data_IF_164543212750
#
_entry.id   IF_164543212750
#
_cell.length_a   1.000
_cell.length_b   1.000
_cell.length_c   1.000
_cell.angle_alpha   90.00
_cell.angle_beta   90.00
_cell.angle_gamma   90.00
#
_symmetry.space_group_name_H-M   'P 1'
#
loop_
_entity.id
_entity.type
_entity.pdbx_description
1 polymer ?
#
# COMPACT_ATOMS: atom_id res chain seq x y z
N UNK A 1 -33.80 55.60 -5.51
CA UNK A 1 -33.61 54.24 -4.23
C UNK A 1 -33.16 53.13 -5.34
N UNK A 2 -33.64 52.72 -6.15
CA UNK A 2 -33.33 51.49 -7.17
C UNK A 2 -31.56 51.16 -7.35
N UNK A 3 -30.88 52.63 -7.46
CA UNK A 3 -29.40 52.39 -8.13
C UNK A 3 -28.40 52.02 -6.80
N UNK A 4 -28.94 52.28 -5.62
CA UNK A 4 -27.77 51.94 -4.65
C UNK A 4 -28.25 50.64 -4.07
N UNK A 5 -29.14 50.21 -4.33
CA UNK A 5 -29.84 48.63 -3.90
C UNK A 5 -28.81 47.54 -4.32
N UNK A 6 -28.81 48.10 -5.96
CA UNK A 6 -27.98 47.42 -6.90
C UNK A 6 -26.49 46.99 -6.80
N UNK A 7 -25.98 48.52 -6.45
CA UNK A 7 -24.39 48.54 -6.30
C UNK A 7 -24.15 47.55 -4.78
N UNK A 8 -24.65 47.48 -3.87
CA UNK A 8 -24.42 46.84 -2.70
C UNK A 8 -24.31 44.97 -2.96
N UNK A 9 -25.66 44.83 -3.75
CA UNK A 9 -25.59 43.95 -4.87
C UNK A 9 -24.91 43.09 -4.97
N UNK A 10 -23.91 43.81 -5.95
CA UNK A 10 -22.85 43.28 -6.93
C UNK A 10 -21.42 43.61 -6.05
N UNK A 11 -21.31 44.11 -5.19
CA UNK A 11 -20.45 44.15 -4.25
C UNK A 11 -20.04 42.91 -3.39
N UNK A 12 -21.18 42.69 -2.58
CA UNK A 12 -21.70 41.31 -1.93
C UNK A 12 -21.27 40.17 -2.43
N UNK A 13 -21.69 39.99 -3.50
CA UNK A 13 -21.45 39.02 -4.73
C UNK A 13 -19.91 38.82 -5.49
N UNK A 14 -19.50 39.86 -5.49
CA UNK A 14 -17.80 39.90 -6.21
C UNK A 14 -17.31 39.47 -4.80
N UNK A 15 -17.48 39.71 -3.50
CA UNK A 15 -16.87 39.72 -2.11
C UNK A 15 -17.02 38.13 -1.86
N UNK A 16 -17.79 37.67 -1.97
CA UNK A 16 -18.57 36.28 -2.08
C UNK A 16 -17.84 35.16 -2.64
N UNK A 17 -17.64 35.51 -4.31
CA UNK A 17 -16.80 35.21 -5.36
C UNK A 17 -15.21 34.93 -4.84
N UNK A 18 -14.62 36.29 -4.57
CA UNK A 18 -13.48 36.54 -3.76
C UNK A 18 -13.11 35.93 -3.07
N UNK A 19 -14.13 35.36 -1.76
CA UNK A 19 -13.80 34.67 -0.56
C UNK A 19 -13.54 33.12 -0.87
N UNK A 20 -14.60 32.36 -1.90
CA UNK A 20 -14.83 31.18 -2.52
C UNK A 20 -13.42 30.75 -3.28
N UNK A 21 -12.92 31.78 -3.81
CA UNK A 21 -11.71 31.49 -4.60
C UNK A 21 -10.38 31.66 -4.06
N UNK A 22 -10.47 32.21 -2.96
CA UNK A 22 -9.08 32.51 -1.87
C UNK A 22 -9.57 30.89 -0.98
N UNK A 23 -10.68 30.59 -0.48
CA UNK A 23 -10.94 29.54 -0.25
C UNK A 23 -10.61 28.40 -0.43
N UNK A 24 -10.91 28.28 -1.90
CA UNK A 24 -10.71 27.17 -2.91
C UNK A 24 -8.96 27.14 -2.86
N UNK A 25 -8.14 28.08 -3.22
CA UNK A 25 -6.97 28.24 -3.74
C UNK A 25 -6.09 27.50 -2.61
N UNK A 26 -6.80 27.92 -1.83
CA UNK A 26 -5.99 27.48 0.19
C UNK A 26 -6.24 26.01 0.07
N UNK A 27 -7.75 25.32 -0.20
CA UNK A 27 -8.05 23.96 -0.05
C UNK A 27 -7.11 23.60 -0.93
N UNK A 28 -7.01 23.78 -1.92
CA UNK A 28 -6.11 23.08 -3.34
C UNK A 28 -4.70 22.86 -2.86
N UNK A 29 -4.38 24.11 -2.29
CA UNK A 29 -2.58 23.99 -2.13
C UNK A 29 -2.43 23.60 -0.58
N UNK A 30 -3.17 23.09 0.31
CA UNK A 30 -2.95 22.82 1.65
C UNK A 30 -3.73 20.85 1.43
N UNK A 31 -4.20 20.78 0.53
CA UNK A 31 -5.14 19.36 0.97
C UNK A 31 -4.64 18.56 -0.45
N UNK A 32 -3.96 19.26 -0.93
CA UNK A 32 -3.21 18.21 -2.20
C UNK A 32 -1.74 18.08 -2.08
N UNK A 33 -0.73 19.40 -1.55
CA UNK A 33 0.04 18.80 -1.55
C UNK A 33 0.79 18.02 0.00
N UNK A 34 0.92 16.83 -0.55
CA UNK A 34 1.54 15.89 -0.19
C UNK A 34 3.13 16.57 0.38
N UNK A 35 3.19 16.94 1.67
CA UNK A 35 4.30 17.50 2.09
C UNK A 35 5.77 16.75 1.37
N UNK A 36 6.27 17.20 0.38
CA UNK A 36 7.44 16.52 0.01
C UNK A 36 7.83 15.47 0.86
N UNK A 37 7.89 13.58 0.42
CA UNK A 37 8.94 13.12 1.25
C UNK A 37 9.58 13.06 1.34
N UNK A 38 10.44 12.87 2.36
CA UNK A 38 11.99 13.06 2.26
C UNK A 38 12.91 11.88 2.19
N UNK A 39 11.90 11.25 1.54
CA UNK A 39 12.76 9.77 0.73
C UNK A 39 11.74 9.45 -0.69
N UNK A 40 11.94 8.17 -1.14
CA UNK A 40 11.54 7.50 -1.89
C UNK A 40 12.12 6.28 -1.98
N UNK A 41 11.47 5.20 -2.68
CA UNK A 41 11.65 3.91 -2.83
C UNK A 41 11.70 3.71 -4.36
N UNK A 42 13.13 3.17 -4.30
CA UNK A 42 13.13 2.08 -5.96
C UNK A 42 12.57 0.51 -6.03
N UNK A 43 12.00 -0.18 -6.19
CA UNK A 43 11.50 -1.00 -6.22
C UNK A 43 11.96 -2.25 -7.47
N UNK A 44 12.27 -3.28 -8.00
CA UNK A 44 13.07 -3.79 -9.21
C UNK A 44 13.11 -2.47 -10.12
N UNK A 45 13.28 -1.66 -9.82
CA UNK A 45 13.83 -0.36 -10.83
C UNK A 45 12.45 1.16 -10.96
N UNK A 46 11.19 0.65 -10.50
CA UNK A 46 10.09 1.34 -10.11
C UNK A 46 10.50 2.56 -9.11
N UNK A 47 10.72 3.92 -9.58
CA UNK A 47 10.27 4.87 -8.22
C UNK A 47 9.25 4.65 -7.59
N UNK A 48 8.97 4.97 -6.46
CA UNK A 48 7.55 4.78 -5.43
C UNK A 48 7.97 6.18 -4.61
N UNK A 49 7.13 6.99 -4.58
CA UNK A 49 7.33 7.98 -3.47
C UNK A 49 6.16 8.54 -2.70
N UNK A 50 5.16 7.90 -2.99
CA UNK A 50 4.03 8.00 -1.70
C UNK A 50 3.46 6.24 -1.27
N UNK A 51 2.85 6.26 -2.33
CA UNK A 51 2.55 4.61 -2.53
C UNK A 51 2.09 4.03 -3.85
N UNK A 52 2.25 2.42 -3.90
CA UNK A 52 1.96 1.85 -5.16
C UNK A 52 1.62 0.28 -4.93
N UNK A 53 1.17 -0.16 -5.58
CA UNK A 53 0.12 -1.48 -5.45
C UNK A 53 0.14 -2.26 -7.14
N UNK A 54 -0.48 -3.64 -7.15
CA UNK A 54 0.11 -4.35 -7.95
C UNK A 54 1.43 -5.64 -7.92
N UNK A 55 2.25 -5.02 -6.80
CA UNK A 55 3.50 -6.15 -7.25
C UNK A 55 3.11 -7.59 -6.74
N UNK A 56 3.71 -8.36 -7.39
CA UNK A 56 3.88 -9.88 -7.31
C UNK A 56 4.95 -10.19 -6.85
N UNK A 57 4.78 -11.33 -5.33
CA UNK A 57 5.45 -11.30 -4.34
C UNK A 57 5.81 -13.21 -4.92
N UNK A 58 6.78 -13.66 -5.24
CA UNK A 58 7.05 -15.19 -5.69
C UNK A 58 7.52 -15.85 -5.18
N UNK A 59 7.80 -16.95 -5.08
CA UNK A 59 8.90 -17.74 -4.00
C UNK A 59 10.36 -17.15 -4.65
N UNK A 60 10.43 -17.70 -5.60
CA UNK A 60 12.00 -16.98 -6.42
C UNK A 60 12.63 -15.62 -7.35
N UNK A 61 11.12 -14.59 -6.81
CA UNK A 61 11.10 -13.30 -7.28
C UNK A 61 10.95 -12.33 -6.44
N UNK A 62 12.63 -11.80 -5.75
CA UNK A 62 11.97 -11.41 -4.24
C UNK A 62 11.54 -9.97 -4.68
N UNK A 63 10.90 -9.28 -4.05
CA UNK A 63 10.96 -6.94 -4.31
C UNK A 63 12.68 -6.70 -3.73
N UNK A 64 13.48 -6.45 -4.87
CA UNK A 64 14.43 -5.78 -4.48
C UNK A 64 14.05 -4.32 -4.39
N UNK A 65 14.50 -3.69 -3.12
CA UNK A 65 14.12 -2.25 -2.56
C UNK A 65 15.51 -1.62 -2.44
N UNK A 66 15.36 -0.38 -3.15
CA UNK A 66 16.22 0.31 -2.70
C UNK A 66 15.90 1.93 -1.93
N UNK A 67 16.11 2.08 -0.60
CA UNK A 67 15.65 3.11 -0.07
C UNK A 67 16.84 4.99 -0.65
N UNK A 68 16.22 6.18 -1.10
CA UNK A 68 16.72 7.04 -1.20
C UNK A 68 16.60 7.95 -0.75
N UNK A 69 17.10 8.33 0.30
CA UNK A 69 16.92 9.71 0.79
C UNK A 69 17.06 11.13 0.09
N UNK A 70 16.52 12.05 0.43
CA UNK A 70 16.51 13.27 -0.83
C UNK A 70 17.64 14.11 -0.28
N UNK A 71 17.91 14.16 1.62
CA UNK A 71 19.13 14.60 2.67
C UNK A 71 20.02 13.71 2.26
N UNK A 72 21.35 14.44 2.09
CA UNK A 72 22.57 13.65 1.77
C UNK A 72 22.96 12.86 3.10
N UNK A 73 22.24 13.13 4.53
CA UNK A 73 22.31 12.15 5.17
C UNK A 73 21.73 11.41 6.07
N UNK A 74 22.76 9.99 5.81
CA UNK A 74 22.17 8.68 5.97
C UNK A 74 20.87 8.65 7.12
N UNK A 75 20.03 8.15 6.76
CA UNK A 75 18.74 8.63 7.77
C UNK A 75 18.35 7.02 7.88
N UNK A 76 17.66 6.66 9.02
CA UNK A 76 17.34 5.00 9.09
C UNK A 76 15.91 5.01 9.21
N UNK A 77 15.26 3.70 8.37
CA UNK A 77 14.30 3.45 8.29
C UNK A 77 14.04 1.86 8.77
N UNK A 78 12.84 1.98 9.12
CA UNK A 78 12.38 0.72 9.52
C UNK A 78 11.39 0.01 7.99
N UNK A 79 11.12 -1.31 8.90
CA UNK A 79 10.53 -1.87 7.50
C UNK A 79 9.10 -2.55 7.91
N UNK A 80 7.85 -2.69 7.72
CA UNK A 80 7.11 -3.77 8.55
C UNK A 80 6.45 -4.37 7.30
N UNK A 81 5.81 -5.64 7.42
CA UNK A 81 4.44 -5.65 6.37
C UNK A 81 2.87 -6.05 7.61
N UNK A 82 2.35 -5.47 7.06
CA UNK A 82 1.32 -5.24 7.57
C UNK A 82 -0.34 -6.11 6.52
N UNK A 83 -1.20 -6.34 7.08
CA UNK A 83 -2.27 -6.94 6.72
C UNK A 83 -3.13 -5.54 5.66
N UNK A 84 -3.45 -5.73 4.83
CA UNK A 84 -4.03 -4.41 3.89
C UNK A 84 -5.31 -5.19 3.58
N UNK A 85 -6.53 -4.30 4.35
CA UNK A 85 -7.90 -4.14 4.58
C UNK A 85 -8.37 -5.04 3.17
N UNK A 86 -9.18 -5.82 3.95
CA UNK A 86 -9.78 -6.85 2.77
C UNK A 86 -11.17 -7.68 3.00
N UNK A 87 -11.81 -7.77 2.67
CA UNK A 87 -12.52 -8.62 2.73
C UNK A 87 -12.75 -10.36 2.71
N UNK A 88 -11.45 -11.06 2.11
CA UNK A 88 -10.60 -11.98 2.23
C UNK A 88 -10.77 -12.25 3.91
N UNK A 89 -11.18 -14.04 3.72
CA UNK A 89 -11.14 -14.50 5.04
C UNK A 89 -10.64 -15.88 4.89
N UNK A 90 -9.51 -15.80 6.05
CA UNK A 90 -9.60 -17.38 6.22
C UNK A 90 -9.64 -17.94 7.77
N UNK A 91 -9.68 -19.31 8.12
CA UNK A 91 -9.75 -20.20 9.22
C UNK A 91 -8.66 -20.34 9.58
N UNK A 92 -8.98 -20.33 11.34
CA UNK A 92 -7.44 -20.87 11.80
C UNK A 92 -8.31 -21.23 13.07
N UNK A 93 -7.79 -22.57 12.84
CA UNK A 93 -9.03 -24.42 14.14
C UNK A 93 -10.54 -23.71 13.90
N UNK A 94 -10.88 -23.70 12.45
CA UNK A 94 -12.12 -23.56 11.80
C UNK A 94 -12.72 -21.88 12.51
N UNK A 95 -11.78 -21.30 13.54
CA UNK A 95 -12.39 -19.89 13.96
C UNK A 95 -12.05 -18.98 12.47
N UNK A 96 -13.25 -17.92 12.34
CA UNK A 96 -12.46 -17.06 10.97
C UNK A 96 -12.09 -16.07 11.20
N UNK A 97 -11.38 -15.68 10.68
CA UNK A 97 -9.90 -14.78 10.78
C UNK A 97 -9.94 -13.72 9.84
N UNK A 98 -9.78 -12.06 9.43
CA UNK A 98 -9.94 -11.59 8.34
C UNK A 98 -8.88 -10.21 8.43
N UNK A 99 -8.40 -9.83 7.37
CA UNK A 99 -7.74 -9.14 7.11
C UNK A 99 -8.06 -7.71 7.50
N UNK A 100 -7.88 -7.13 8.53
CA UNK A 100 -8.23 -5.45 9.42
C UNK A 100 -7.39 -4.13 9.00
N UNK A 101 -6.20 -4.86 7.84
CA UNK A 101 -4.76 -3.38 7.88
C UNK A 101 -4.05 -3.43 8.52
N UNK A 102 -4.40 -3.81 9.69
CA UNK A 102 -3.90 -3.10 10.66
C UNK A 102 -2.15 -4.55 11.81
N UNK A 103 -2.88 -5.77 11.05
CA UNK A 103 -2.27 -6.84 11.39
C UNK A 103 -0.79 -7.23 11.05
N UNK A 104 0.22 -7.55 11.94
CA UNK A 104 1.36 -7.73 11.93
C UNK A 104 1.99 -8.75 10.81
N UNK A 105 2.34 -9.07 10.00
CA UNK A 105 2.64 -10.35 9.11
C UNK A 105 4.51 -10.08 9.19
N UNK A 106 5.17 -9.11 9.38
CA UNK A 106 6.63 -8.99 9.34
C UNK A 106 7.77 -10.22 9.59
N UNK A 107 7.25 -11.49 10.12
CA UNK A 107 7.78 -12.19 10.25
C UNK A 107 7.21 -13.64 9.82
N UNK A 108 6.27 -13.27 8.82
CA UNK A 108 5.75 -14.10 8.04
C UNK A 108 7.09 -14.24 6.31
N UNK A 109 7.62 -13.39 6.51
CA UNK A 109 8.56 -13.17 5.09
C UNK A 109 9.60 -13.32 5.42
N UNK A 110 10.82 -12.81 5.24
CA UNK A 110 12.22 -13.30 4.56
C UNK A 110 12.61 -11.35 4.79
N UNK A 111 13.15 -10.59 5.19
CA UNK A 111 13.07 -9.34 4.99
C UNK A 111 15.29 -9.30 5.32
N UNK A 112 15.72 -9.21 4.33
CA UNK A 112 17.08 -9.26 4.73
C UNK A 112 17.65 -7.68 3.51
N UNK A 113 18.35 -7.53 5.06
CA UNK A 113 19.12 -5.97 4.88
C UNK A 113 20.51 -6.01 4.42
N UNK A 114 20.50 -4.94 3.24
CA UNK A 114 22.74 -4.49 3.15
C UNK A 114 22.18 -2.93 2.80
N UNK A 115 22.78 -2.23 3.82
CA UNK A 115 23.06 -0.68 3.23
C UNK A 115 21.10 -0.38 3.22
N UNK A 116 21.16 0.69 1.78
CA UNK A 116 20.44 1.03 1.45
C UNK A 116 19.34 0.25 0.60
N UNK A 117 19.78 -1.05 0.83
CA UNK A 117 18.98 -1.97 0.04
C UNK A 117 18.19 -2.88 0.94
N UNK A 118 17.17 -2.98 0.24
CA UNK A 118 16.63 -4.57 1.40
C UNK A 118 15.84 -5.43 0.43
N UNK A 119 15.93 -6.60 0.66
CA UNK A 119 14.85 -7.45 -0.19
C UNK A 119 13.74 -7.90 0.65
N UNK A 120 13.05 -8.57 0.20
CA UNK A 120 11.35 -8.98 0.84
C UNK A 120 11.69 -10.35 -0.11
N UNK A 121 11.39 -11.36 0.78
CA UNK A 121 10.85 -12.82 0.05
C UNK A 121 9.87 -13.16 1.04
N UNK A 122 9.11 -14.19 -0.16
CA UNK A 122 8.22 -15.08 0.88
C UNK A 122 8.59 -16.74 0.72
N UNK A 123 7.87 -16.86 2.27
CA UNK A 123 8.42 -18.66 2.82
C UNK A 123 7.87 -19.82 1.25
N UNK A 124 6.70 -18.91 0.97
CA UNK A 124 6.00 -19.87 -0.45
C UNK A 124 4.92 -19.39 -0.97
N UNK A 125 4.15 -20.03 -1.36
CA UNK A 125 2.47 -19.05 -1.40
C UNK A 125 1.19 -18.43 -0.22
N UNK A 126 0.36 -17.95 -0.30
CA UNK A 126 -0.68 -17.56 0.05
C UNK A 126 -1.10 -18.66 1.76
N UNK A 127 -1.08 -19.74 1.85
CA UNK A 127 -1.47 -20.50 2.41
C UNK A 127 0.06 -20.88 3.39
N UNK A 128 1.09 -21.14 3.01
CA UNK A 128 2.60 -21.33 3.69
C UNK A 128 2.66 -19.72 4.42
N UNK A 129 2.28 -18.48 3.86
CA UNK A 129 2.19 -17.32 4.61
C UNK A 129 1.50 -17.39 6.16
N UNK A 130 0.05 -17.73 5.85
CA UNK A 130 -0.62 -17.47 6.86
C UNK A 130 -0.75 -18.86 8.17
N UNK A 131 -0.04 -19.61 7.57
CA UNK A 131 0.36 -21.10 8.21
C UNK A 131 1.73 -20.40 9.38
N UNK A 132 2.94 -19.78 8.34
CA UNK A 132 3.25 -19.08 9.52
C UNK A 132 3.51 -18.31 10.57
N UNK A 133 2.33 -17.72 10.48
CA UNK A 133 1.76 -16.72 11.30
C UNK A 133 1.12 -17.61 12.58
N UNK A 134 0.42 -18.74 12.29
CA UNK A 134 0.18 -19.86 12.93
C UNK A 134 0.67 -21.03 13.29
N UNK A 135 1.90 -20.94 13.47
CA UNK A 135 2.60 -22.44 13.25
C UNK A 135 2.01 -23.63 13.80
N UNK A 136 1.57 -23.41 14.77
CA UNK A 136 0.59 -24.32 15.90
C UNK A 136 -0.65 -24.40 15.40
N UNK A 137 -1.60 -23.85 14.62
CA UNK A 137 -2.91 -23.74 14.26
C UNK A 137 -3.14 -24.55 13.02
N UNK A 138 -3.93 -25.39 12.48
CA UNK A 138 -4.29 -26.04 11.38
C UNK A 138 -5.27 -24.49 10.49
N UNK A 139 -4.51 -24.19 9.65
CA UNK A 139 -5.06 -22.98 8.65
C UNK A 139 -5.69 -23.31 7.35
N UNK A 140 -6.37 -22.76 7.03
CA UNK A 140 -6.95 -23.19 5.59
C UNK A 140 -8.30 -21.79 5.40
N UNK A 141 -8.99 -21.45 4.36
CA UNK A 141 -9.52 -20.81 3.29
C UNK A 141 -10.10 -21.56 1.82
N UNK A 142 -11.17 -20.66 1.92
CA UNK A 142 -11.88 -20.83 0.31
C UNK A 142 -11.02 -20.54 -1.04
N UNK A 143 -10.47 -21.32 -1.40
CA UNK A 143 -9.40 -21.04 -2.42
C UNK A 143 -10.25 -20.15 -3.53
N UNK A 144 -11.40 -20.98 -3.87
CA UNK A 144 -12.54 -19.98 -4.93
C UNK A 144 -12.73 -18.53 -4.80
N UNK A 145 -12.74 -17.81 -3.57
CA UNK A 145 -12.80 -16.98 -2.90
C UNK A 145 -11.85 -16.21 -2.93
N UNK A 146 -10.86 -16.56 -3.11
CA UNK A 146 -9.23 -15.68 -3.59
C UNK A 146 -9.36 -14.33 -3.87
N UNK A 147 -9.42 -13.45 -3.70
CA UNK A 147 -9.39 -12.19 -4.80
C UNK A 147 -7.59 -12.05 -5.42
N UNK A 148 -7.96 -11.81 -6.64
CA UNK A 148 -6.87 -11.06 -7.47
C UNK A 148 -6.06 -9.50 -6.64
N UNK A 149 -6.38 -9.78 -5.62
CA UNK A 149 -5.94 -8.41 -4.63
C UNK A 149 -4.76 -8.52 -3.73
N UNK A 150 -4.30 -7.47 -3.72
CA UNK A 150 -3.04 -7.04 -2.88
C UNK A 150 -3.45 -7.11 -1.38
N UNK A 151 -3.10 -7.94 -1.05
CA UNK A 151 -3.77 -8.86 0.79
C UNK A 151 -2.40 -8.03 1.56
N UNK A 152 -1.13 -7.71 1.22
CA UNK A 152 -0.48 -7.41 1.88
C UNK A 152 0.06 -5.82 2.17
N UNK A 153 0.79 -5.46 2.89
CA UNK A 153 1.35 -4.20 2.18
C UNK A 153 2.74 -4.10 3.64
N UNK A 154 3.64 -3.70 2.76
CA UNK A 154 5.25 -3.65 2.57
C UNK A 154 4.57 -1.93 3.51
N UNK A 155 5.31 -1.79 4.17
CA UNK A 155 5.50 0.34 5.39
C UNK A 155 6.69 0.03 5.73
N UNK A 156 7.21 1.49 4.57
CA UNK A 156 8.74 2.05 4.75
C UNK A 156 8.62 3.33 5.44
N UNK A 157 9.25 3.40 6.81
CA UNK A 157 9.24 4.57 7.54
C UNK A 157 10.37 4.94 7.88
N UNK A 158 10.58 6.17 7.58
CA UNK A 158 11.56 6.71 7.50
C UNK A 158 11.98 7.82 9.12
N UNK A 159 12.48 7.24 9.82
CA UNK A 159 13.05 7.25 11.63
C UNK A 159 12.91 8.95 11.88
N UNK A 160 13.71 10.34 10.71
CA UNK A 160 14.02 10.85 10.93
C UNK A 160 12.64 11.77 11.13
N UNK A 161 11.72 11.93 10.34
CA UNK A 161 10.51 12.57 9.62
C UNK A 161 9.09 11.75 9.88
N UNK A 162 9.38 10.68 10.42
CA UNK A 162 8.21 9.59 10.19
C UNK A 162 7.31 9.70 8.98
N UNK A 163 8.35 10.26 7.93
CA UNK A 163 7.72 9.97 6.76
C UNK A 163 7.47 8.28 6.14
N UNK A 164 5.96 7.99 5.61
CA UNK A 164 5.99 6.49 5.40
C UNK A 164 5.54 6.58 3.79
N UNK A 165 6.17 5.09 3.46
CA UNK A 165 5.92 4.78 2.06
C UNK A 165 4.78 3.57 2.12
N UNK A 166 4.11 3.36 1.26
CA UNK A 166 3.38 2.13 1.50
C UNK A 166 3.14 1.36 0.41
N UNK A 167 3.47 0.27 -0.17
CA UNK A 167 3.29 -0.71 -1.04
C UNK A 167 2.51 -2.02 -1.29
N UNK A 168 1.71 -1.76 -1.79
CA UNK A 168 0.74 -2.93 -1.62
C UNK A 168 1.00 -4.37 -2.54
N UNK A 169 0.96 -5.51 -2.05
CA UNK A 169 1.51 -7.00 -3.08
C UNK A 169 0.82 -7.52 -2.68
N UNK A 170 0.86 -8.76 -3.51
CA UNK A 170 0.10 -10.09 -3.46
C UNK A 170 1.20 -11.27 -3.36
N UNK A 171 0.79 -12.40 -2.84
CA UNK A 171 1.23 -13.62 -2.88
C UNK A 171 0.67 -14.95 -4.02
N UNK A 172 1.14 -15.51 -4.27
CA UNK A 172 0.73 -16.59 -5.49
C UNK A 172 -0.03 -17.36 -4.71
N UNK A 173 -1.75 -17.64 -5.20
CA UNK A 173 -2.54 -18.27 -4.79
C UNK A 173 -2.01 -19.51 -6.09
N UNK A 174 -1.98 -20.78 -5.39
CA UNK A 174 -2.25 -21.82 -6.16
C UNK A 174 -2.61 -22.17 -7.26
N UNK A 175 -4.42 -21.91 -7.06
CA UNK A 175 -5.00 -22.40 -7.54
C UNK A 175 -5.57 -21.45 -8.71
N UNK A 176 -5.48 -19.74 -8.34
CA UNK A 176 -5.36 -18.76 -9.29
C UNK A 176 -4.69 -18.94 -10.76
N UNK A 177 -3.46 -19.74 -10.75
CA UNK A 177 -2.80 -20.16 -11.99
C UNK A 177 -3.25 -21.39 -12.77
N UNK A 178 -3.79 -22.13 -12.42
CA UNK A 178 -4.68 -23.25 -13.06
C UNK A 178 -6.11 -22.43 -13.54
N UNK A 179 -6.94 -21.51 -13.39
CA UNK A 179 -7.54 -20.85 -13.79
C UNK A 179 -7.51 -20.06 -15.56
N UNK A 180 -6.02 -19.55 -15.07
CA UNK A 180 -5.09 -19.06 -16.07
C UNK A 180 -5.06 -19.68 -17.46
N UNK A 181 -4.32 -20.52 -16.99
CA UNK A 181 -4.01 -21.59 -17.87
C UNK A 181 -4.83 -21.86 -19.39
N UNK A 182 -5.14 -20.78 -20.36
CA UNK A 182 -5.51 -21.34 -21.53
C UNK A 182 -5.63 -22.77 -22.08
N UNK A 183 -7.04 -23.62 -22.02
CA UNK A 183 -7.16 -24.84 -22.16
C UNK A 183 -6.63 -25.24 -23.47
N UNK A 184 -5.55 -26.08 -24.16
CA UNK A 184 -5.05 -26.05 -25.22
C UNK A 184 -6.08 -26.78 -25.69
N UNK A 185 -6.77 -26.75 -26.82
CA UNK A 185 -7.67 -26.89 -27.99
C UNK A 185 -7.06 -28.04 -28.72
N UNK A 186 -6.74 -29.26 -28.02
CA UNK A 186 -6.36 -30.05 -29.06
C UNK A 186 -7.62 -30.68 -30.19
N UNK A 187 -6.92 -30.27 -31.72
CA UNK A 187 -7.75 -30.17 -32.84
C UNK A 187 -6.91 -31.36 -32.95
#
# INVERSE_FOLDING_TARGET
>A
MKSSTIKIITYVAILLVAVFAIGFAVFITNGFTEKPKSFYVDINGDKVASSASGYLLEKDKPLKCKVKFLSSDRKNYTVQILSAKSDFTYFVDGKSCGFTGEEDFTDCFVITRTGDYFTVETVGNLISVLQSKNPDAKVDYDRKAVPDKDLFTLVITAESDKATIRIRFKVPNPEAEIVMSPARLVI
#
